data_IF_577123392960
#
_entry.id   IF_577123392960
#
_cell.length_a   1.000
_cell.length_b   1.000
_cell.length_c   1.000
_cell.angle_alpha   90.00
_cell.angle_beta   90.00
_cell.angle_gamma   90.00
#
_symmetry.space_group_name_H-M   'P 1'
#
loop_
_entity.id
_entity.type
_entity.pdbx_description
1 polymer ?
#
# COMPACT_ATOMS: atom_id res chain seq x y z
N UNK A 1 11.67 42.83 10.30
CA UNK A 1 10.68 41.52 9.47
C UNK A 1 9.76 40.84 10.04
N UNK A 2 8.54 40.75 10.03
CA UNK A 2 7.49 40.37 11.07
C UNK A 2 7.37 38.89 9.98
N UNK A 3 7.68 37.80 10.71
CA UNK A 3 6.86 36.66 9.96
C UNK A 3 5.47 36.31 10.95
N UNK A 4 4.82 36.59 9.93
CA UNK A 4 3.15 36.59 10.95
C UNK A 4 3.11 34.57 11.23
N UNK A 5 3.05 34.49 12.29
CA UNK A 5 2.88 33.66 12.94
C UNK A 5 1.21 32.54 12.58
N UNK A 6 0.78 33.05 11.54
CA UNK A 6 -1.12 32.89 11.36
C UNK A 6 -1.32 32.71 9.69
N UNK A 7 -0.28 33.19 8.89
CA UNK A 7 -0.43 32.66 7.73
C UNK A 7 0.37 30.58 7.18
N UNK A 8 1.22 30.87 8.47
CA UNK A 8 1.43 28.95 8.31
C UNK A 8 0.50 28.40 8.81
N UNK A 9 -0.62 28.73 9.74
CA UNK A 9 -1.22 27.74 10.71
C UNK A 9 -2.48 27.44 9.40
N UNK A 10 -2.91 28.39 8.34
CA UNK A 10 -4.35 28.15 8.05
C UNK A 10 -3.88 27.71 6.70
N UNK A 11 -2.52 27.73 6.12
CA UNK A 11 -2.41 26.92 4.87
C UNK A 11 -1.83 25.30 5.54
N UNK A 12 -1.34 25.08 6.58
CA UNK A 12 -1.39 23.64 7.21
C UNK A 12 -2.86 23.33 7.44
N UNK A 13 -3.81 23.67 8.00
CA UNK A 13 -4.93 23.73 7.90
C UNK A 13 -5.83 23.13 6.67
N UNK A 14 -5.75 24.06 5.50
CA UNK A 14 -6.37 23.75 4.18
C UNK A 14 -5.75 22.48 3.69
N UNK A 15 -4.14 22.48 3.87
CA UNK A 15 -3.58 21.06 3.81
C UNK A 15 -4.46 19.97 4.31
N UNK A 16 -4.73 20.03 5.72
CA UNK A 16 -5.22 18.94 6.23
C UNK A 16 -6.65 18.32 5.53
N UNK A 17 -7.20 20.09 5.35
CA UNK A 17 -8.86 19.71 4.65
C UNK A 17 -8.68 18.82 3.22
N UNK A 18 -7.89 19.17 2.65
CA UNK A 18 -7.70 18.68 1.29
C UNK A 18 -6.95 17.36 1.29
N UNK A 19 -6.44 16.94 2.11
CA UNK A 19 -6.53 15.35 2.75
C UNK A 19 -7.41 14.75 3.06
N UNK A 20 -8.14 15.36 3.86
CA UNK A 20 -9.32 14.92 4.39
C UNK A 20 -10.37 14.25 3.84
N UNK A 21 -10.34 14.83 2.72
CA UNK A 21 -11.81 15.22 1.54
C UNK A 21 -10.98 13.79 0.98
N UNK A 22 -9.66 13.93 0.42
CA UNK A 22 -9.10 12.79 -0.41
C UNK A 22 -9.09 11.57 -0.07
N UNK A 23 -8.90 11.71 1.46
CA UNK A 23 -9.30 10.04 1.89
C UNK A 23 -10.33 9.50 2.05
N UNK A 24 -11.57 10.64 2.60
CA UNK A 24 -13.13 10.17 2.59
C UNK A 24 -13.53 9.99 1.31
N UNK A 25 -12.75 10.28 -0.22
CA UNK A 25 -13.66 9.80 -1.60
C UNK A 25 -12.63 8.63 -1.21
N UNK A 26 -11.39 8.05 -1.35
CA UNK A 26 -11.07 6.83 -1.45
C UNK A 26 -11.36 5.90 -0.54
N UNK A 27 -12.04 6.19 0.63
CA UNK A 27 -12.95 4.82 1.57
C UNK A 27 -14.09 5.12 0.75
N UNK A 28 -14.86 6.05 0.07
CA UNK A 28 -15.91 5.57 0.00
C UNK A 28 -16.15 4.81 -1.61
N UNK A 29 -14.98 5.04 -2.30
CA UNK A 29 -14.76 4.10 -3.56
C UNK A 29 -14.86 2.83 -2.94
N UNK A 30 -13.36 2.94 -2.17
CA UNK A 30 -13.50 1.14 -1.67
C UNK A 30 -14.64 0.55 -1.00
N UNK A 31 -15.72 1.07 -0.36
CA UNK A 31 -17.14 0.86 0.09
C UNK A 31 -18.04 0.54 -1.00
N UNK A 32 -17.95 1.46 -2.15
CA UNK A 32 -18.88 1.23 -2.68
C UNK A 32 -18.66 0.98 -4.19
N UNK A 33 -17.60 0.84 -4.63
CA UNK A 33 -17.40 0.04 -5.74
C UNK A 33 -16.31 -0.94 -6.08
N UNK A 34 -15.89 -1.15 -4.59
CA UNK A 34 -15.05 -2.83 -4.25
C UNK A 34 -15.89 -3.09 -3.42
N UNK A 35 -17.40 -2.77 -2.85
CA UNK A 35 -17.92 -4.12 -2.01
C UNK A 35 -17.08 -4.29 -0.70
N UNK A 36 -15.97 -3.39 -0.19
CA UNK A 36 -15.46 -3.33 1.02
C UNK A 36 -15.93 -2.97 1.92
N UNK A 37 -16.13 -3.92 3.44
CA UNK A 37 -17.14 -3.85 4.54
C UNK A 37 -16.64 -2.77 4.98
N UNK A 38 -17.31 -2.20 5.70
CA UNK A 38 -17.19 -1.11 6.93
C UNK A 38 -16.03 -1.83 7.83
N UNK A 39 -16.96 -2.90 8.68
CA UNK A 39 -15.78 -3.79 9.68
C UNK A 39 -14.31 -4.34 9.35
N UNK A 40 -14.55 -4.76 8.08
CA UNK A 40 -12.97 -4.79 7.54
C UNK A 40 -12.09 -3.72 7.78
N UNK A 41 -12.30 -2.16 6.83
CA UNK A 41 -11.93 -1.07 7.25
C UNK A 41 -11.70 -0.89 8.49
N UNK A 42 -12.28 -0.52 9.16
CA UNK A 42 -12.28 -0.04 10.62
C UNK A 42 -11.19 -1.09 11.49
N UNK A 43 -11.24 -2.52 11.17
CA UNK A 43 -10.02 -3.37 11.33
C UNK A 43 -8.53 -2.91 11.32
N UNK A 44 -8.67 -2.61 9.56
CA UNK A 44 -7.28 -2.79 9.18
C UNK A 44 -6.60 -1.46 9.53
N UNK A 45 -7.82 -0.26 9.41
CA UNK A 45 -7.61 1.39 9.85
C UNK A 45 -6.78 1.09 11.56
N UNK A 46 -7.45 0.48 11.86
CA UNK A 46 -7.40 0.41 13.80
C UNK A 46 -8.73 1.86 14.42
N UNK A 47 -9.58 1.88 13.67
CA UNK A 47 -10.84 2.72 14.03
C UNK A 47 -12.25 2.32 14.74
N UNK A 48 -12.58 2.56 15.59
CA UNK A 48 -13.93 2.24 15.82
C UNK A 48 -14.84 2.75 14.45
N UNK A 49 -15.66 1.85 14.57
CA UNK A 49 -17.02 1.83 13.31
C UNK A 49 -17.57 3.19 13.37
N UNK A 50 -17.77 3.81 14.72
CA UNK A 50 -18.31 5.18 14.63
C UNK A 50 -17.33 5.97 14.57
N UNK A 51 -16.10 5.94 14.32
CA UNK A 51 -15.33 7.04 14.41
C UNK A 51 -14.81 7.25 12.81
N UNK A 52 -15.03 5.70 12.15
CA UNK A 52 -14.89 5.72 10.61
C UNK A 52 -15.83 6.13 10.11
N UNK A 53 -17.23 6.07 10.69
CA UNK A 53 -18.87 6.69 9.90
C UNK A 53 -18.25 8.47 9.82
N UNK A 54 -18.14 8.79 11.11
CA UNK A 54 -17.89 10.67 11.26
C UNK A 54 -16.64 10.49 10.37
N UNK A 55 -15.76 9.94 9.84
CA UNK A 55 -14.89 10.25 8.90
C UNK A 55 -15.30 10.73 7.43
N UNK A 56 -16.21 9.41 7.47
CA UNK A 56 -16.82 9.85 5.89
C UNK A 56 -17.92 10.55 6.06
N UNK A 57 -18.59 11.01 6.96
CA UNK A 57 -19.80 11.74 6.89
C UNK A 57 -18.85 13.53 6.99
N UNK A 58 -17.56 13.44 7.35
CA UNK A 58 -16.86 14.58 6.55
C UNK A 58 -15.99 15.40 8.45
N UNK A 59 -16.01 14.43 9.37
CA UNK A 59 -15.35 15.02 10.69
C UNK A 59 -14.19 14.57 10.21
N UNK A 60 -13.11 15.43 11.09
CA UNK A 60 -11.49 15.32 10.58
C UNK A 60 -11.13 14.21 11.97
N UNK A 61 -10.31 13.38 11.18
CA UNK A 61 -10.05 12.22 12.25
C UNK A 61 -8.88 13.17 13.02
N UNK A 62 -8.53 12.72 14.01
CA UNK A 62 -7.38 13.22 15.48
C UNK A 62 -6.77 14.32 14.88
N UNK A 63 -7.72 15.51 15.31
CA UNK A 63 -7.14 17.35 14.58
C UNK A 63 -6.46 17.86 15.24
N UNK A 64 -5.79 16.89 16.91
CA UNK A 64 -4.71 17.61 17.25
C UNK A 64 -3.36 16.65 17.22
N UNK A 65 -3.41 15.78 16.27
CA UNK A 65 -2.48 14.35 16.20
C UNK A 65 -2.42 14.58 14.57
N UNK A 66 -1.37 14.75 13.95
CA UNK A 66 -1.48 15.01 12.15
C UNK A 66 -0.67 13.66 12.70
N UNK A 67 0.47 13.26 13.21
CA UNK A 67 1.04 11.97 13.11
C UNK A 67 -0.01 10.36 12.73
N UNK A 68 -0.81 10.32 13.75
CA UNK A 68 -1.70 9.38 13.59
C UNK A 68 -2.66 9.70 12.94
N UNK A 69 -3.27 10.66 11.95
CA UNK A 69 -3.67 11.28 11.33
C UNK A 69 -2.87 10.82 9.77
N UNK A 70 -1.72 10.88 9.33
CA UNK A 70 -0.83 10.17 8.45
C UNK A 70 -0.80 8.64 8.59
N UNK A 71 -0.46 8.78 9.64
CA UNK A 71 -0.11 6.34 9.54
C UNK A 71 -1.48 6.16 9.18
N UNK A 72 -2.78 6.59 9.24
CA UNK A 72 -4.24 6.23 8.75
C UNK A 72 -4.73 6.74 7.65
N UNK A 73 -3.72 7.74 7.07
CA UNK A 73 -3.94 7.81 5.12
C UNK A 73 -3.21 7.12 5.00
N UNK A 74 -1.88 7.10 5.33
CA UNK A 74 -0.57 5.97 4.59
C UNK A 74 -1.50 5.05 4.30
N UNK A 75 -2.19 4.03 5.15
CA UNK A 75 -3.30 2.46 5.33
C UNK A 75 -4.34 3.03 4.32
N UNK A 76 -5.09 4.60 4.42
CA UNK A 76 -5.96 4.08 3.36
C UNK A 76 -5.66 4.48 1.91
N UNK A 77 -4.43 5.21 1.77
CA UNK A 77 -3.30 5.10 0.15
C UNK A 77 -3.18 3.36 -0.14
N UNK A 78 -2.41 2.98 0.96
CA UNK A 78 -2.05 1.67 0.59
C UNK A 78 -3.05 0.51 0.03
N UNK A 79 -4.48 0.53 0.84
CA UNK A 79 -5.53 -0.22 0.44
C UNK A 79 -5.97 0.39 -0.43
N UNK A 80 -6.39 1.60 -0.70
CA UNK A 80 -6.97 2.24 -2.27
C UNK A 80 -5.83 1.97 -3.12
N UNK A 81 -5.09 1.67 -3.54
CA UNK A 81 -3.70 1.79 -4.44
C UNK A 81 -3.64 0.11 -4.85
N UNK A 82 -3.95 -0.75 -4.07
CA UNK A 82 -4.41 -2.23 -4.21
C UNK A 82 -5.35 -2.55 -5.18
N UNK A 83 -6.35 -1.38 -5.29
CA UNK A 83 -7.67 -1.75 -6.38
C UNK A 83 -7.38 -0.70 -7.91
N UNK A 84 -6.21 -0.18 -7.76
CA UNK A 84 -6.10 0.90 -9.18
C UNK A 84 -4.89 0.85 -9.85
N UNK A 85 -3.87 -0.24 -8.88
CA UNK A 85 -2.41 -0.53 -9.49
C UNK A 85 -2.53 -1.62 -10.60
N UNK A 86 -1.82 -1.41 -11.64
CA UNK A 86 -1.17 -1.97 -13.08
C UNK A 86 -0.80 -3.68 -12.08
N UNK A 87 -1.18 -5.01 -12.53
CA UNK A 87 -1.02 -5.97 -11.93
C UNK A 87 1.01 -6.23 -12.11
N UNK A 88 0.94 -6.25 -13.48
CA UNK A 88 2.44 -6.42 -13.67
C UNK A 88 3.55 -5.67 -12.64
N UNK A 89 3.16 -4.16 -12.97
CA UNK A 89 3.79 -3.34 -11.78
C UNK A 89 3.63 -4.20 -10.04
N UNK A 90 2.56 -4.21 -10.14
CA UNK A 90 2.84 -5.19 -9.00
C UNK A 90 3.42 -5.72 -8.47
N UNK A 91 3.40 -7.15 -9.28
CA UNK A 91 4.68 -8.39 -9.69
C UNK A 91 6.13 -8.01 -9.64
N UNK A 92 6.78 -6.89 -10.20
CA UNK A 92 7.70 -6.23 -9.92
C UNK A 92 7.56 -5.91 -8.77
N UNK A 93 7.01 -4.91 -8.11
CA UNK A 93 7.30 -4.58 -6.56
C UNK A 93 7.43 -5.78 -6.16
N UNK A 94 6.71 -6.53 -5.48
CA UNK A 94 6.99 -8.05 -5.10
C UNK A 94 7.96 -8.40 -5.00
N UNK A 95 8.54 -8.59 -6.11
CA UNK A 95 10.36 -9.50 -7.03
C UNK A 95 11.40 -8.44 -6.29
N UNK A 96 11.06 -7.39 -6.35
CA UNK A 96 11.88 -6.31 -5.85
C UNK A 96 12.20 -6.18 -4.65
N UNK A 97 11.17 -6.37 -4.04
CA UNK A 97 11.59 -6.87 -2.35
C UNK A 97 12.53 -7.76 -2.17
N UNK A 98 11.89 -9.21 -2.51
CA UNK A 98 12.33 -10.20 -2.53
C UNK A 98 13.77 -10.16 -3.02
N UNK A 99 14.07 -9.51 -3.69
CA UNK A 99 15.89 -9.66 -4.71
C UNK A 99 16.65 -8.79 -3.52
N UNK A 100 16.05 -7.46 -3.61
CA UNK A 100 17.09 -6.29 -3.28
C UNK A 100 16.82 -6.80 -1.80
N UNK A 101 15.90 -6.59 -0.90
CA UNK A 101 15.78 -6.37 1.03
C UNK A 101 15.93 -7.76 1.21
N UNK A 102 15.43 -9.05 0.35
CA UNK A 102 15.51 -10.04 1.00
C UNK A 102 16.45 -10.75 0.62
N UNK A 103 17.23 -10.42 -0.35
CA UNK A 103 18.07 -11.06 -0.82
C UNK A 103 17.76 -12.38 -1.74
N UNK A 104 16.49 -12.99 -1.95
CA UNK A 104 16.86 -13.84 -2.58
C UNK A 104 16.71 -14.36 -4.09
N UNK A 105 17.66 -14.58 -4.36
CA UNK A 105 17.88 -14.60 -6.35
C UNK A 105 16.91 -14.72 -6.93
N UNK A 106 17.01 -14.26 -8.27
CA UNK A 106 15.88 -14.58 -9.22
C UNK A 106 15.81 -15.96 -9.64
N UNK A 107 17.12 -16.94 -9.22
CA UNK A 107 17.61 -18.06 -9.67
C UNK A 107 16.77 -19.03 -9.00
N UNK A 108 16.59 -18.64 -7.23
CA UNK A 108 15.84 -19.08 -6.38
C UNK A 108 14.19 -19.27 -6.62
N UNK A 109 13.53 -18.00 -7.04
CA UNK A 109 12.66 -17.77 -7.12
C UNK A 109 11.81 -18.23 -8.26
N UNK A 110 12.86 -18.53 -9.56
CA UNK A 110 12.03 -19.71 -10.48
C UNK A 110 12.28 -21.11 -10.48
N UNK A 111 13.09 -21.34 -9.39
CA UNK A 111 13.43 -22.79 -9.10
C UNK A 111 12.22 -23.12 -8.63
N UNK A 112 11.22 -22.42 -7.40
CA UNK A 112 10.46 -22.36 -6.32
C UNK A 112 9.53 -22.10 -7.10
N UNK A 113 9.07 -21.48 -8.08
CA UNK A 113 8.02 -21.04 -8.76
C UNK A 113 7.78 -22.29 -9.81
N UNK A 114 8.82 -22.65 -10.20
CA UNK A 114 8.83 -23.79 -11.42
C UNK A 114 8.49 -23.17 -12.69
N UNK A 115 9.46 -21.82 -13.25
CA UNK A 115 9.29 -21.50 -14.50
C UNK A 115 10.83 -21.02 -15.21
N UNK A 116 10.84 -20.64 -15.82
CA UNK A 116 12.22 -20.72 -16.31
C UNK A 116 13.01 -19.33 -15.54
N UNK A 117 14.33 -19.17 -15.73
CA UNK A 117 15.16 -18.23 -14.95
C UNK A 117 14.52 -16.55 -15.80
N UNK A 118 14.49 -17.25 -16.92
CA UNK A 118 14.24 -15.80 -18.34
C UNK A 118 12.84 -14.85 -17.51
N UNK A 119 11.86 -15.94 -17.32
CA UNK A 119 10.45 -15.10 -16.65
C UNK A 119 10.71 -14.62 -15.95
N UNK A 120 11.83 -15.02 -14.81
CA UNK A 120 11.70 -14.03 -13.83
C UNK A 120 12.53 -12.88 -13.92
N UNK A 121 13.98 -12.75 -14.90
CA UNK A 121 14.39 -11.40 -15.33
C UNK A 121 13.45 -10.28 -15.91
N UNK A 122 12.52 -11.46 -17.06
CA UNK A 122 11.48 -10.76 -17.68
C UNK A 122 11.34 -9.88 -17.14
N UNK A 123 10.69 -10.42 -15.88
CA UNK A 123 9.34 -9.69 -14.87
C UNK A 123 10.15 -8.58 -14.55
N UNK A 124 11.42 -8.77 -13.90
CA UNK A 124 11.84 -7.61 -12.98
C UNK A 124 12.53 -6.69 -14.14
N UNK A 125 12.68 -6.68 -15.46
CA UNK A 125 12.99 -6.02 -16.76
C UNK A 125 11.74 -4.86 -17.13
N UNK A 126 10.61 -5.13 -16.41
CA UNK A 126 9.68 -4.78 -17.24
C UNK A 126 9.28 -5.44 -18.45
N UNK A 127 9.39 -6.55 -19.08
CA UNK A 127 9.20 -6.99 -20.33
C UNK A 127 7.85 -8.07 -19.99
N UNK A 128 7.35 -7.86 -19.47
CA UNK A 128 5.90 -8.93 -19.33
C UNK A 128 5.00 -9.40 -20.39
N UNK A 129 4.96 -8.72 -21.37
CA UNK A 129 4.59 -9.21 -22.61
C UNK A 129 5.37 -10.48 -23.19
N UNK A 130 6.84 -10.44 -22.95
CA UNK A 130 7.80 -11.79 -23.08
C UNK A 130 7.28 -12.99 -22.58
N UNK A 131 6.31 -12.78 -21.11
CA UNK A 131 5.91 -13.69 -20.24
C UNK A 131 4.84 -13.98 -20.49
N UNK A 132 4.69 -15.93 -20.36
CA UNK A 132 2.85 -16.16 -20.61
C UNK A 132 2.39 -15.92 -19.27
N UNK A 133 1.26 -15.78 -19.35
CA UNK A 133 -0.09 -15.76 -17.80
C UNK A 133 0.07 -16.69 -17.05
N UNK A 134 0.79 -17.92 -17.23
CA UNK A 134 0.54 -19.14 -16.44
C UNK A 134 2.63 -19.28 -15.77
N UNK A 135 2.82 -18.56 -16.71
CA UNK A 135 4.17 -18.48 -15.82
C UNK A 135 4.02 -16.88 -14.60
N UNK A 136 3.44 -16.04 -15.24
CA UNK A 136 3.09 -14.80 -14.52
C UNK A 136 2.49 -15.08 -13.30
N UNK A 137 1.54 -15.91 -13.11
CA UNK A 137 0.44 -16.72 -12.39
C UNK A 137 1.70 -17.29 -11.00
N UNK A 138 2.18 -18.67 -11.89
CA UNK A 138 3.24 -19.03 -10.63
C UNK A 138 4.14 -18.46 -9.83
N UNK A 139 4.86 -17.38 -10.75
CA UNK A 139 5.70 -16.18 -10.02
C UNK A 139 5.38 -15.26 -9.30
N UNK A 140 3.73 -14.94 -9.24
CA UNK A 140 2.91 -13.85 -8.58
C UNK A 140 2.63 -14.83 -7.07
N UNK A 141 1.95 -16.06 -7.29
CA UNK A 141 1.66 -17.01 -6.29
C UNK A 141 2.84 -17.64 -5.07
N UNK A 142 4.24 -17.32 -5.85
CA UNK A 142 5.35 -17.52 -5.35
C UNK A 142 5.95 -16.11 -4.52
N UNK A 143 5.74 -15.23 -5.36
CA UNK A 143 6.52 -13.80 -4.42
C UNK A 143 5.24 -13.60 -3.31
N UNK A 144 4.10 -13.56 -3.87
CA UNK A 144 2.91 -13.65 -2.62
C UNK A 144 3.37 -14.15 -1.19
N UNK A 145 3.70 -15.36 -1.16
CA UNK A 145 3.67 -16.21 -0.66
C UNK A 145 5.13 -16.22 -0.10
N UNK A 146 6.44 -15.85 -0.57
CA UNK A 146 7.27 -15.24 -0.11
C UNK A 146 7.25 -14.37 0.78
N UNK A 147 6.93 -13.19 -0.02
CA UNK A 147 6.62 -11.59 0.62
C UNK A 147 5.75 -11.79 2.02
N UNK A 148 4.88 -12.90 1.87
CA UNK A 148 4.13 -13.27 3.15
C UNK A 148 4.93 -13.13 4.24
N UNK A 149 5.53 -14.59 4.16
CA UNK A 149 6.52 -15.09 5.06
C UNK A 149 7.70 -14.23 5.55
N UNK A 150 7.98 -13.54 4.61
CA UNK A 150 9.23 -12.68 5.21
C UNK A 150 9.15 -11.71 5.84
N UNK A 151 8.23 -11.07 5.99
CA UNK A 151 8.28 -10.11 6.43
C UNK A 151 7.97 -9.81 8.30
N UNK A 152 7.65 -10.93 8.28
CA UNK A 152 8.69 -10.67 9.61
C UNK A 152 9.92 -10.47 10.30
N UNK A 153 11.12 -10.69 9.13
CA UNK A 153 12.22 -10.12 9.22
C UNK A 153 12.04 -8.54 8.64
N UNK A 154 10.93 -8.14 8.39
CA UNK A 154 10.81 -6.52 8.19
C UNK A 154 11.48 -5.67 9.49
N UNK A 155 10.93 -6.08 10.37
CA UNK A 155 10.24 -5.49 11.67
C UNK A 155 11.37 -5.53 12.29
N UNK A 156 12.39 -6.51 12.30
CA UNK A 156 13.46 -6.49 13.39
C UNK A 156 15.06 -5.40 13.12
N UNK A 157 14.36 -5.06 11.61
CA UNK A 157 15.85 -4.25 11.56
C UNK A 157 15.34 -2.56 11.75
N UNK A 158 14.05 -2.12 12.52
CA UNK A 158 14.29 -0.92 13.61
C UNK A 158 14.75 -0.56 14.49
N UNK A 159 15.81 -1.38 15.12
CA UNK A 159 16.18 -1.40 16.13
C UNK A 159 18.07 -1.44 16.01
N UNK A 160 18.48 -1.02 14.89
CA UNK A 160 19.92 -0.77 14.58
C UNK A 160 20.23 0.56 13.99
#
# INVERSE_FOLDING_TARGET
>A
MFKIKGESNMAEHMIMISSDEEDVTKLKKLINDYDFKIDTISNYLGLSIEQLKKFLDGESLFPNDKRKFFQISDKINLLYYSTEMEKDIELEGFLTVLVQFHGISTTSIAKISGVSLQDVENCMEHKFDQVSDDAKYKIAITAMRLRFLLKECETQNENV
#
